data_IF_080928427558
#
_entry.id   IF_080928427558
#
_cell.length_a   1.000
_cell.length_b   1.000
_cell.length_c   1.000
_cell.angle_alpha   90.00
_cell.angle_beta   90.00
_cell.angle_gamma   90.00
#
_symmetry.space_group_name_H-M   'P 1'
#
loop_
_entity.id
_entity.type
_entity.pdbx_description
1 polymer ?
#
# COMPACT_ATOMS: atom_id res chain seq x y z
N UNK A 1 37.99 -18.23 63.63
CA UNK A 1 36.81 -17.05 63.34
C UNK A 1 36.92 -16.95 61.85
N UNK A 2 36.02 -17.23 60.91
CA UNK A 2 36.25 -17.60 59.69
C UNK A 2 34.75 -16.79 59.29
N UNK A 3 34.51 -15.56 58.59
CA UNK A 3 33.45 -14.80 58.24
C UNK A 3 32.99 -15.24 56.43
N UNK A 4 31.96 -16.23 56.47
CA UNK A 4 31.14 -16.54 55.87
C UNK A 4 30.71 -15.39 55.13
N UNK A 5 31.07 -14.42 54.01
CA UNK A 5 30.52 -13.33 53.17
C UNK A 5 29.78 -14.19 52.10
N UNK A 6 28.52 -14.51 52.10
CA UNK A 6 27.59 -14.65 51.43
C UNK A 6 26.75 -13.73 50.28
N UNK A 7 27.27 -14.02 49.24
CA UNK A 7 27.22 -13.39 48.04
C UNK A 7 25.57 -13.70 47.58
N UNK A 8 24.50 -12.69 47.94
CA UNK A 8 23.52 -13.29 47.44
C UNK A 8 23.49 -12.55 45.78
N UNK A 9 23.54 -13.30 44.93
CA UNK A 9 23.69 -12.58 43.78
C UNK A 9 22.01 -12.79 43.30
N UNK A 10 21.38 -11.82 42.98
CA UNK A 10 20.04 -11.46 42.52
C UNK A 10 20.51 -11.50 41.26
N UNK A 11 20.21 -12.70 40.60
CA UNK A 11 19.88 -12.77 39.06
C UNK A 11 18.50 -12.00 38.98
N UNK A 12 18.87 -10.44 38.21
CA UNK A 12 17.81 -10.17 37.66
C UNK A 12 17.22 -10.38 36.19
N UNK A 13 16.02 -12.00 35.83
CA UNK A 13 16.01 -11.75 35.31
C UNK A 13 15.07 -11.01 34.41
N UNK A 14 15.57 -9.67 33.88
CA UNK A 14 14.82 -8.80 32.81
C UNK A 14 14.36 -9.74 31.99
N UNK A 15 13.01 -10.17 31.78
CA UNK A 15 12.50 -11.28 31.03
C UNK A 15 12.26 -9.55 30.27
N UNK A 16 12.55 -9.42 28.87
CA UNK A 16 12.42 -8.68 27.78
C UNK A 16 11.36 -9.15 27.30
N UNK A 17 9.99 -8.39 27.77
CA UNK A 17 8.70 -8.53 26.97
C UNK A 17 9.10 -7.95 25.53
N UNK A 18 9.53 -8.83 24.56
CA UNK A 18 9.63 -8.55 23.60
C UNK A 18 8.58 -7.73 23.06
N UNK A 19 7.91 -6.82 22.83
CA UNK A 19 6.78 -6.49 21.96
C UNK A 19 6.62 -5.99 20.37
N UNK A 20 6.85 -7.68 19.86
CA UNK A 20 6.67 -8.02 18.56
C UNK A 20 5.79 -6.42 18.35
N UNK A 21 7.02 -5.87 17.22
CA UNK A 21 5.70 -5.49 16.22
C UNK A 21 4.99 -5.55 15.57
N UNK A 22 3.22 -4.82 15.31
CA UNK A 22 2.35 -5.70 15.16
C UNK A 22 3.07 -6.10 13.23
N UNK A 23 2.33 -6.74 12.80
CA UNK A 23 1.95 -6.64 11.33
C UNK A 23 1.16 -5.69 10.64
N UNK A 24 1.42 -4.79 9.69
CA UNK A 24 0.39 -3.93 9.00
C UNK A 24 0.38 -4.33 7.67
N UNK A 25 -1.09 -4.10 7.26
CA UNK A 25 -1.71 -4.69 6.09
C UNK A 25 -2.53 -3.74 5.69
N UNK A 26 -2.07 -2.73 4.83
CA UNK A 26 -2.82 -1.41 4.38
C UNK A 26 -3.65 -2.51 2.58
N UNK A 27 -4.98 -2.46 2.83
CA UNK A 27 -5.98 -2.60 1.44
C UNK A 27 -6.27 -1.46 1.19
N UNK A 28 -5.78 -1.27 0.02
CA UNK A 28 -6.64 -0.04 -0.96
C UNK A 28 -7.51 -0.23 -2.09
N UNK A 29 -8.30 0.21 -1.61
CA UNK A 29 -9.44 0.00 -2.81
C UNK A 29 -9.59 0.97 -4.04
N UNK A 30 -9.50 0.31 -5.13
CA UNK A 30 -9.07 1.54 -6.42
C UNK A 30 -11.02 1.64 -7.22
N UNK A 31 -10.81 2.91 -7.00
CA UNK A 31 -12.77 3.90 -7.39
C UNK A 31 -13.65 3.05 -6.67
N UNK A 32 -13.41 2.45 -5.53
CA UNK A 32 -14.79 1.77 -4.78
C UNK A 32 -15.86 3.35 -4.05
N UNK A 33 -16.85 2.89 -4.54
CA UNK A 33 -17.84 4.15 -3.94
C UNK A 33 -18.74 3.98 -2.64
N UNK A 34 -18.84 4.92 -1.54
CA UNK A 34 -19.46 4.42 -0.51
C UNK A 34 -20.06 3.60 -0.32
N UNK A 35 -21.51 3.34 -1.44
CA UNK A 35 -22.73 2.74 -1.99
C UNK A 35 -22.20 1.45 -2.17
N UNK A 36 -20.74 0.81 -2.43
CA UNK A 36 -20.38 -0.02 -3.20
C UNK A 36 -20.23 -1.70 -1.98
N UNK A 37 -20.04 -0.94 -1.00
CA UNK A 37 -19.95 -2.10 -0.06
C UNK A 37 -21.31 -2.30 1.38
N UNK A 38 -21.57 -3.85 1.48
CA UNK A 38 -22.99 -4.09 1.54
C UNK A 38 -23.50 -3.56 3.04
N UNK A 39 -22.49 -3.49 3.94
CA UNK A 39 -22.96 -2.40 5.07
C UNK A 39 -23.87 -1.55 4.83
N UNK A 40 -23.24 -0.61 4.24
CA UNK A 40 -23.48 0.86 3.40
C UNK A 40 -25.18 0.53 2.86
N UNK A 41 -25.24 -0.45 2.40
CA UNK A 41 -26.71 -1.01 2.02
C UNK A 41 -26.60 -1.23 0.22
N UNK A 42 -25.05 -1.35 -0.41
CA UNK A 42 -25.26 -2.03 -1.55
C UNK A 42 -25.77 -3.41 -1.81
N UNK A 43 -26.36 -3.39 -2.57
CA UNK A 43 -26.54 -4.97 -3.56
C UNK A 43 -25.45 -5.95 -3.62
N UNK A 44 -24.56 -5.84 -3.91
CA UNK A 44 -22.98 -6.29 -3.72
C UNK A 44 -22.47 -6.41 -2.21
N UNK A 45 -22.17 -8.04 -2.49
CA UNK A 45 -21.94 -8.54 -1.25
C UNK A 45 -20.73 -8.56 -0.76
N UNK A 46 -20.38 -8.05 0.18
CA UNK A 46 -18.89 -7.72 0.90
C UNK A 46 -18.56 -8.40 2.29
N UNK A 47 -19.21 -9.94 2.21
CA UNK A 47 -18.77 -10.17 3.81
C UNK A 47 -17.59 -9.99 4.24
N UNK A 48 -16.79 -9.95 3.60
CA UNK A 48 -14.97 -10.17 4.46
C UNK A 48 -14.96 -8.39 4.94
N UNK A 49 -15.33 -7.34 4.39
CA UNK A 49 -15.37 -6.32 4.61
C UNK A 49 -16.39 -5.66 5.87
N UNK A 50 -17.51 -6.59 5.67
CA UNK A 50 -18.27 -6.86 7.02
C UNK A 50 -17.92 -7.22 8.20
N UNK A 51 -17.23 -8.32 8.19
CA UNK A 51 -16.84 -8.57 9.44
C UNK A 51 -15.74 -8.01 9.92
N UNK A 52 -14.94 -7.08 9.07
CA UNK A 52 -14.06 -6.04 9.71
C UNK A 52 -14.69 -4.77 10.31
N UNK A 53 -15.49 -4.65 9.45
CA UNK A 53 -15.79 -3.70 10.22
C UNK A 53 -16.61 -3.91 11.53
N UNK A 54 -17.14 -4.91 11.83
CA UNK A 54 -17.64 -5.64 12.93
C UNK A 54 -16.84 -5.95 14.20
N UNK A 55 -15.78 -5.98 13.89
CA UNK A 55 -14.64 -6.40 14.66
C UNK A 55 -13.44 -5.09 14.59
N UNK A 56 -13.86 -4.22 14.12
CA UNK A 56 -12.71 -3.08 13.73
C UNK A 56 -13.68 -2.18 14.30
N UNK A 57 -13.06 -0.56 13.92
CA UNK A 57 -13.62 0.88 13.97
C UNK A 57 -13.38 0.94 12.60
N UNK A 58 -14.14 2.16 12.20
CA UNK A 58 -14.96 2.43 10.79
C UNK A 58 -14.61 3.76 11.56
N UNK A 59 -14.08 4.38 10.44
CA UNK A 59 -14.30 6.15 10.11
C UNK A 59 -14.75 6.99 9.64
N UNK A 60 -16.00 7.23 10.12
CA UNK A 60 -17.26 7.96 9.47
C UNK A 60 -16.98 9.35 8.55
N UNK A 61 -16.52 9.79 9.11
CA UNK A 61 -15.26 11.05 7.97
C UNK A 61 -14.27 10.92 7.15
N UNK A 62 -13.90 10.01 7.29
CA UNK A 62 -12.50 9.77 6.49
C UNK A 62 -12.60 9.97 5.05
N UNK A 63 -12.14 11.47 4.43
CA UNK A 63 -12.17 11.64 3.18
C UNK A 63 -11.05 11.57 2.43
N UNK A 64 -11.17 10.68 1.29
CA UNK A 64 -9.71 10.68 0.59
C UNK A 64 -9.94 11.74 -0.94
N UNK A 65 -8.68 11.63 -1.62
CA UNK A 65 -9.12 12.67 -2.91
C UNK A 65 -9.95 11.87 -3.67
N UNK A 66 -10.71 12.80 -4.78
CA UNK A 66 -11.34 11.70 -5.68
C UNK A 66 -10.98 10.94 -7.00
N UNK A 67 -9.34 11.24 -6.69
CA UNK A 67 -8.80 10.70 -7.85
C UNK A 67 -7.69 9.76 -7.33
N UNK A 68 -6.87 8.35 -7.94
CA UNK A 68 -6.05 7.88 -7.76
C UNK A 68 -4.64 8.26 -7.19
N UNK A 69 -3.65 9.07 -7.97
CA UNK A 69 -2.26 10.00 -7.21
C UNK A 69 -2.28 10.31 -6.69
N UNK A 70 -3.14 11.40 -6.24
CA UNK A 70 -3.38 12.60 -5.33
C UNK A 70 -3.57 11.82 -4.12
N UNK A 71 -4.76 10.61 -3.81
CA UNK A 71 -4.98 9.77 -2.56
C UNK A 71 -3.98 9.18 -2.40
N UNK A 72 -3.07 8.81 -3.62
CA UNK A 72 -2.12 7.50 -2.81
C UNK A 72 -0.57 8.54 -2.42
N UNK A 73 -0.49 9.45 -2.96
CA UNK A 73 0.67 11.11 -2.43
C UNK A 73 0.15 10.93 -1.04
N UNK A 74 -0.95 11.65 -0.45
CA UNK A 74 -1.77 11.53 0.65
C UNK A 74 -1.24 10.25 1.56
N UNK A 75 -1.57 9.31 1.12
CA UNK A 75 -1.78 8.05 2.02
C UNK A 75 0.15 7.62 2.51
N UNK A 76 0.77 8.07 1.05
CA UNK A 76 2.15 7.74 1.57
C UNK A 76 3.11 8.58 1.73
N UNK A 77 2.56 9.98 2.21
CA UNK A 77 3.46 10.92 2.89
C UNK A 77 2.25 11.46 4.28
N UNK A 78 1.45 11.56 4.45
CA UNK A 78 0.55 12.32 5.48
C UNK A 78 0.06 13.77 4.93
N UNK A 79 0.62 13.91 3.45
CA UNK A 79 0.42 15.35 3.11
C UNK A 79 -0.79 15.49 2.43
N UNK A 80 -1.20 16.77 2.35
CA UNK A 80 -2.16 17.33 1.23
C UNK A 80 -1.33 17.31 -0.27
N UNK A 81 -2.29 16.54 -1.19
CA UNK A 81 -1.91 16.70 -2.74
C UNK A 81 -1.58 17.73 -3.25
N UNK A 82 -2.36 19.00 -2.46
CA UNK A 82 -1.81 20.13 -3.13
C UNK A 82 -0.50 20.64 -2.69
N UNK A 83 -0.14 20.04 -1.33
CA UNK A 83 0.99 20.83 -1.44
C UNK A 83 2.42 19.59 -1.90
N UNK A 84 1.81 18.73 -2.34
CA UNK A 84 3.12 17.94 -3.38
C UNK A 84 2.97 17.85 -4.31
N UNK A 85 2.02 18.85 -4.74
CA UNK A 85 1.98 19.65 -6.35
C UNK A 85 1.11 18.18 -7.50
N UNK A 86 0.31 17.42 -6.81
CA UNK A 86 -0.41 16.07 -7.17
C UNK A 86 -1.84 16.27 -7.53
N UNK A 87 -2.45 16.84 -8.03
CA UNK A 87 -3.40 17.54 -7.78
C UNK A 87 -4.76 16.59 -8.85
N UNK A 88 -3.77 15.78 -9.46
CA UNK A 88 -4.60 14.94 -10.81
C UNK A 88 -4.03 13.72 -11.12
N UNK A 89 -4.25 12.70 -11.42
CA UNK A 89 -3.88 11.54 -12.02
C UNK A 89 -2.57 11.59 -12.71
N UNK A 90 -1.65 10.87 -12.63
CA UNK A 90 -0.15 11.33 -12.99
C UNK A 90 -0.17 9.95 -14.68
N UNK A 91 -0.13 10.85 -15.60
CA UNK A 91 -0.44 9.93 -17.27
C UNK A 91 0.84 9.63 -17.53
N UNK A 92 0.79 8.71 -18.34
CA UNK A 92 1.83 7.94 -18.75
C UNK A 92 3.11 8.57 -19.40
N UNK A 93 2.53 9.36 -19.83
CA UNK A 93 3.75 10.55 -20.80
C UNK A 93 4.15 11.12 -19.73
N UNK A 94 3.98 11.67 -18.37
CA UNK A 94 4.53 12.71 -18.01
C UNK A 94 5.71 12.42 -16.90
N UNK A 95 6.33 13.59 -17.51
CA UNK A 95 7.81 13.61 -16.66
C UNK A 95 7.51 14.22 -15.08
N UNK A 96 6.54 13.47 -14.60
CA UNK A 96 5.80 13.75 -13.17
C UNK A 96 5.73 12.87 -12.47
N UNK A 97 6.04 12.97 -11.11
CA UNK A 97 6.14 11.21 -9.84
C UNK A 97 6.27 12.02 -8.33
N UNK A 98 5.67 11.46 -7.30
CA UNK A 98 6.10 11.87 -6.14
C UNK A 98 7.23 12.42 -5.84
N UNK A 99 7.62 13.92 -5.61
CA UNK A 99 8.84 14.69 -5.29
C UNK A 99 9.88 13.37 -4.82
N UNK A 100 10.69 13.23 -5.13
CA UNK A 100 11.85 12.70 -4.58
C UNK A 100 12.85 12.98 -2.58
N UNK A 101 12.43 14.18 -2.98
CA UNK A 101 12.64 14.80 -1.46
C UNK A 101 11.86 14.36 -0.31
N UNK A 102 10.51 13.80 -0.61
CA UNK A 102 9.36 13.42 0.18
C UNK A 102 9.92 11.89 0.42
N UNK A 103 9.67 11.91 2.07
CA UNK A 103 9.79 10.56 2.48
C UNK A 103 8.66 9.76 2.78
N UNK A 104 8.32 9.20 2.32
CA UNK A 104 7.26 7.91 2.10
C UNK A 104 7.23 7.10 3.07
N UNK A 105 5.92 6.49 3.77
CA UNK A 105 5.28 5.55 4.76
C UNK A 105 6.31 4.75 4.68
N UNK A 106 6.78 3.49 3.61
CA UNK A 106 7.66 2.87 3.82
C UNK A 106 9.00 2.94 4.55
N UNK A 107 9.56 3.98 3.93
CA UNK A 107 10.91 4.42 4.07
C UNK A 107 10.94 5.00 6.08
N UNK A 108 9.59 5.34 6.46
CA UNK A 108 9.55 5.41 7.85
C UNK A 108 8.98 4.09 8.66
N UNK A 109 8.77 3.07 7.71
CA UNK A 109 8.74 1.62 8.56
C UNK A 109 9.83 1.02 8.47
N UNK A 110 10.24 0.89 7.62
CA UNK A 110 12.23 0.42 7.89
C UNK A 110 13.02 0.83 8.40
N UNK A 111 12.77 2.22 8.92
CA UNK A 111 13.69 2.62 10.22
C UNK A 111 13.52 2.17 11.63
N UNK A 112 12.02 1.37 11.04
CA UNK A 112 11.19 0.55 12.53
C UNK A 112 12.05 -0.73 12.09
N UNK A 113 12.77 -1.26 11.35
CA UNK A 113 12.88 -2.46 11.19
C UNK A 113 11.52 -3.59 10.51
N UNK A 114 10.76 -2.98 9.61
CA UNK A 114 10.03 -3.76 8.98
C UNK A 114 10.14 -4.15 7.50
N UNK A 115 9.63 -4.63 7.14
CA UNK A 115 10.03 -5.67 5.57
C UNK A 115 8.58 -5.21 5.17
N UNK A 116 9.31 -4.39 4.09
CA UNK A 116 7.92 -3.55 3.15
C UNK A 116 7.69 -4.06 1.30
N UNK A 117 6.01 -4.00 1.54
CA UNK A 117 5.93 -4.59 0.10
C UNK A 117 4.48 -3.83 -0.65
N UNK A 118 5.06 -3.83 -1.43
CA UNK A 118 3.77 -3.33 -2.40
C UNK A 118 3.04 -4.42 -3.45
N UNK A 119 2.26 -4.53 -3.54
CA UNK A 119 1.24 -5.59 -4.59
C UNK A 119 0.33 -4.57 -4.61
N UNK A 120 0.27 -4.86 -6.45
CA UNK A 120 -0.83 -3.92 -7.11
C UNK A 120 -0.38 -2.42 -7.55
N UNK A 121 -1.09 -1.46 -7.98
CA UNK A 121 -1.11 -0.46 -8.30
C UNK A 121 -0.46 0.59 -7.73
N UNK A 122 0.64 1.24 -8.04
CA UNK A 122 1.79 2.38 -7.50
C UNK A 122 1.52 3.94 -8.01
N UNK A 123 1.32 4.39 -9.56
CA UNK A 123 0.96 5.51 -9.76
C UNK A 123 1.20 6.85 -8.99
N UNK A 124 2.06 6.72 -8.72
CA UNK A 124 3.65 7.64 -8.36
C UNK A 124 4.42 7.74 -8.82
N UNK A 125 4.54 7.81 -10.21
CA UNK A 125 5.84 8.12 -11.14
C UNK A 125 6.70 7.14 -11.67
N UNK A 126 6.53 7.35 -12.64
CA UNK A 126 7.29 5.80 -13.99
C UNK A 126 8.16 6.47 -14.85
N UNK A 127 8.19 7.77 -14.72
CA UNK A 127 9.44 8.46 -15.74
C UNK A 127 11.06 7.78 -16.02
N UNK A 128 10.99 8.00 -14.60
CA UNK A 128 12.26 7.23 -14.13
C UNK A 128 12.72 6.04 -13.48
N UNK A 129 13.25 5.41 -13.02
CA UNK A 129 13.53 4.15 -12.03
C UNK A 129 13.46 4.68 -10.56
N UNK A 130 13.95 6.43 -10.52
CA UNK A 130 13.87 6.86 -9.04
C UNK A 130 12.99 7.06 -8.49
N UNK A 131 11.50 7.00 -9.02
CA UNK A 131 10.14 7.04 -9.13
C UNK A 131 9.78 5.35 -8.64
N UNK A 132 10.28 4.41 -8.62
CA UNK A 132 9.56 3.08 -8.67
C UNK A 132 9.67 2.89 -7.03
N UNK A 133 8.95 1.72 -6.51
CA UNK A 133 8.85 1.78 -5.38
C UNK A 133 9.52 0.79 -5.22
N UNK A 134 10.88 0.10 -5.22
CA UNK A 134 11.91 -0.21 -4.76
C UNK A 134 12.93 0.53 -4.00
N UNK A 135 12.86 1.55 -5.24
CA UNK A 135 13.61 3.04 -4.88
C UNK A 135 13.24 4.00 -4.03
N UNK A 136 11.80 3.63 -3.81
CA UNK A 136 10.99 4.36 -2.75
C UNK A 136 11.09 3.67 -1.43
N UNK A 137 11.40 2.92 -1.17
CA UNK A 137 11.45 2.48 0.24
C UNK A 137 10.58 1.04 0.07
N UNK A 138 10.24 0.54 -0.47
CA UNK A 138 9.81 -1.19 -0.76
C UNK A 138 10.86 -1.79 -0.84
N UNK A 139 10.84 -3.23 0.08
CA UNK A 139 11.77 -4.32 0.14
C UNK A 139 11.25 -4.75 -1.68
N UNK A 140 10.15 -5.17 -1.45
CA UNK A 140 9.45 -6.25 -3.01
C UNK A 140 8.21 -5.16 -3.45
N UNK A 141 8.48 -5.47 -4.84
CA UNK A 141 7.10 -4.83 -5.52
C UNK A 141 6.71 -6.09 -6.78
N UNK A 142 5.46 -6.47 -6.45
CA UNK A 142 4.89 -6.74 -7.48
C UNK A 142 3.36 -6.41 -8.41
N UNK A 143 3.52 -5.36 -9.39
CA UNK A 143 2.32 -5.04 -9.97
C UNK A 143 2.39 -4.17 -10.70
N UNK A 144 1.87 -3.12 -11.34
CA UNK A 144 2.34 -2.35 -12.26
C UNK A 144 2.63 -0.81 -11.80
N UNK A 145 2.73 0.32 -12.47
CA UNK A 145 3.76 1.51 -12.17
C UNK A 145 2.60 2.49 -12.72
N UNK A 146 1.71 2.37 -13.24
CA UNK A 146 0.46 3.44 -14.55
C UNK A 146 -0.51 3.24 -13.67
N UNK A 147 -1.54 3.77 -14.08
CA UNK A 147 -2.91 4.29 -13.34
C UNK A 147 -3.89 3.39 -13.77
N UNK A 148 -3.45 2.31 -14.28
CA UNK A 148 -4.52 0.99 -15.14
C UNK A 148 -3.61 0.11 -15.62
N UNK A 149 -4.33 -1.24 -15.62
CA UNK A 149 -3.59 -2.19 -16.13
C UNK A 149 -5.08 -3.16 -16.52
N UNK A 150 -4.97 -4.26 -18.14
CA UNK A 150 -5.16 -5.21 -18.74
C UNK A 150 -5.25 -6.51 -17.68
N UNK A 151 -5.99 -6.83 -17.39
CA UNK A 151 -6.15 -8.20 -16.06
C UNK A 151 -5.35 -9.22 -16.77
N UNK A 152 -5.64 -9.34 -18.08
CA UNK A 152 -5.27 -10.81 -19.05
C UNK A 152 -4.26 -9.94 -19.31
N UNK A 153 -3.91 -9.24 -20.20
CA UNK A 153 -2.48 -8.60 -21.69
C UNK A 153 -1.69 -7.69 -20.44
N UNK A 154 -1.95 -7.27 -19.47
CA UNK A 154 -1.06 -6.44 -18.54
C UNK A 154 -0.47 -5.14 -19.43
N UNK A 155 -1.85 -5.34 -20.64
CA UNK A 155 -0.85 -3.57 -21.31
C UNK A 155 -1.78 -2.66 -20.82
N UNK A 156 -1.75 -1.11 -20.40
CA UNK A 156 -1.52 0.12 -19.97
C UNK A 156 -0.89 1.32 -21.02
N UNK A 157 -2.19 2.03 -21.81
CA UNK A 157 -1.44 3.17 -23.18
C UNK A 157 -0.59 2.40 -24.18
N UNK A 158 -0.97 1.18 -24.54
CA UNK A 158 -0.46 0.65 -25.91
C UNK A 158 1.47 -0.06 -25.39
N UNK A 159 1.75 -0.04 -23.69
CA UNK A 159 2.77 -0.89 -23.39
C UNK A 159 2.37 -1.56 -22.00
N UNK A 160 3.16 -2.75 -22.34
CA UNK A 160 2.73 -3.89 -21.41
C UNK A 160 3.39 -3.29 -19.85
N UNK A 161 2.82 -3.43 -18.61
CA UNK A 161 2.98 -2.77 -17.18
C UNK A 161 2.97 -3.64 -16.53
N UNK A 162 3.45 -5.08 -15.89
CA UNK A 162 3.74 -5.69 -14.89
C UNK A 162 5.13 -5.92 -14.73
N UNK A 163 5.72 -5.71 -13.54
CA UNK A 163 6.55 -5.77 -12.58
C UNK A 163 6.94 -6.98 -11.35
N UNK A 164 7.90 -7.40 -11.61
CA UNK A 164 8.37 -7.67 -10.39
C UNK A 164 10.12 -6.65 -10.10
N UNK A 165 9.58 -6.24 -9.11
CA UNK A 165 10.73 -5.36 -8.42
C UNK A 165 10.89 -4.32 -9.83
N UNK A 166 12.31 -4.12 -10.09
CA UNK A 166 12.24 -2.93 -11.47
C UNK A 166 12.47 -3.61 -12.39
N UNK A 167 11.79 -5.10 -12.87
CA UNK A 167 12.15 -5.64 -14.02
C UNK A 167 10.49 -5.89 -14.36
N UNK A 168 10.24 -5.78 -15.82
CA UNK A 168 9.36 -6.14 -16.52
C UNK A 168 8.89 -7.82 -16.60
N UNK A 169 7.93 -8.23 -15.88
CA UNK A 169 7.79 -9.53 -15.31
C UNK A 169 6.02 -10.03 -16.51
N UNK A 170 7.06 -10.39 -17.84
CA UNK A 170 6.15 -11.34 -18.42
C UNK A 170 4.87 -12.18 -17.88
N UNK A 171 3.78 -12.71 -17.77
CA UNK A 171 3.08 -13.36 -17.15
C UNK A 171 1.86 -13.43 -18.29
N UNK A 172 1.40 -14.66 -18.56
CA UNK A 172 0.18 -14.97 -19.58
C UNK A 172 -0.92 -15.10 -18.39
N UNK A 173 -1.81 -15.05 -19.13
CA UNK A 173 -3.43 -14.84 -18.61
C UNK A 173 -4.00 -14.37 -17.30
N UNK A 174 -5.20 -14.50 -16.92
CA UNK A 174 -5.61 -13.37 -16.14
C UNK A 174 -4.81 -13.60 -14.65
N UNK A 175 -4.68 -12.14 -14.25
CA UNK A 175 -3.91 -11.59 -13.04
C UNK A 175 -4.79 -10.78 -12.40
N UNK A 176 -5.93 -11.69 -11.28
CA UNK A 176 -6.67 -10.62 -10.27
C UNK A 176 -4.99 -10.78 -9.26
N UNK A 177 -4.78 -9.30 -9.58
CA UNK A 177 -4.23 -8.98 -8.08
C UNK A 177 -5.73 -8.69 -7.66
N UNK A 178 -5.90 -9.07 -6.61
CA UNK A 178 -6.62 -8.82 -5.31
C UNK A 178 -6.60 -7.64 -5.07
N UNK A 179 -7.65 -6.82 -6.14
CA UNK A 179 -7.04 -5.56 -5.20
C UNK A 179 -7.08 -4.50 -6.44
N UNK A 180 -7.18 -4.45 -7.28
CA UNK A 180 -7.96 -3.28 -7.89
C UNK A 180 -9.73 -3.88 -7.40
N UNK A 181 -10.01 -3.15 -7.12
CA UNK A 181 -11.48 -3.30 -6.93
C UNK A 181 -11.94 -3.73 -7.76
N UNK A 182 -12.71 -4.75 -8.49
CA UNK A 182 -13.71 -4.50 -9.37
C UNK A 182 -14.54 -3.09 -9.31
N UNK A 183 -14.62 -2.96 -9.40
CA UNK A 183 -15.56 -1.51 -10.29
C UNK A 183 -16.86 -2.64 -10.56
N UNK A 184 -17.82 -1.81 -9.87
CA UNK A 184 -19.73 -2.97 -10.35
C UNK A 184 -19.56 -2.53 -12.13
N UNK A 185 -18.94 -1.63 -12.26
CA UNK A 185 -18.42 -2.23 -14.00
C UNK A 185 -17.89 -3.04 -14.52
N UNK A 186 -16.91 -3.55 -14.00
CA UNK A 186 -15.89 -4.83 -14.47
C UNK A 186 -16.44 -6.33 -14.28
N UNK A 187 -17.60 -6.13 -13.22
CA UNK A 187 -18.39 -7.47 -12.85
C UNK A 187 -19.19 -7.66 -13.70
N UNK A 188 -19.55 -7.16 -14.89
CA UNK A 188 -20.42 -7.66 -16.23
C UNK A 188 -19.71 -7.96 -17.32
N UNK A 189 -18.85 -8.51 -16.88
CA UNK A 189 -17.52 -9.30 -18.63
C UNK A 189 -17.44 -10.62 -18.43
#
# INVERSE_FOLDING_TARGET
MIKNNLILLVSIFFTHYGFSSPNIVIILADDLGWNDVSYHGSEIKTPNIDSLISSGVELDRFYVQPTCSPTRAELMTGKSAIRLGITRPISKNQKLGLGLNEKILPQYLKEMNYQTYLLGKWHLGAYTPEYFPTRRGFDYFYGYLQGGNGYWDHVHGGGYDWQKNEKLHRKEGYTCLLYTSPSPRDAYV
#
